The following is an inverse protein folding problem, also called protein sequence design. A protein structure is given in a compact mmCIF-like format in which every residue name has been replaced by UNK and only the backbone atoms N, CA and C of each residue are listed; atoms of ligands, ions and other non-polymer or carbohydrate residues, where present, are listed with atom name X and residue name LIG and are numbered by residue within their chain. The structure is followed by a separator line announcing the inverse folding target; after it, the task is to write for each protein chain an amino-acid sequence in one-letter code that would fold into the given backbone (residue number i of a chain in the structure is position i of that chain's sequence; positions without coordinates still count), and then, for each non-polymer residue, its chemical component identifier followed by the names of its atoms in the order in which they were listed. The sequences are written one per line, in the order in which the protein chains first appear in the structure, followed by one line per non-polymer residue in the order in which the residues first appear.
data_IF_469896662317
#
_entry.id   IF_469896662317
#
_cell.length_a   1.000
_cell.length_b   1.000
_cell.length_c   1.000
_cell.angle_alpha   90.00
_cell.angle_beta   90.00
_cell.angle_gamma   90.00
#
_symmetry.space_group_name_H-M   'P 1'
#
loop_
_entity.id
_entity.type
_entity.pdbx_description
1 polymer ?
#
# COMPACT_ATOMS: atom_id res chain seq x y z
N UNK A 1 -2.55 -5.85 12.78
CA UNK A 1 -3.30 -4.99 12.85
C UNK A 1 -3.44 -3.46 12.20
N UNK A 2 -2.73 -3.47 11.19
CA UNK A 2 -2.00 -2.33 10.59
C UNK A 2 -3.06 -1.79 9.53
N UNK A 3 -3.82 -2.65 8.31
CA UNK A 3 -4.29 -2.64 7.50
C UNK A 3 -5.65 -2.06 7.70
N UNK A 4 -6.08 -2.00 9.23
CA UNK A 4 -7.41 -0.91 9.55
C UNK A 4 -7.23 0.41 9.49
N UNK A 5 -5.91 0.76 10.13
CA UNK A 5 -5.76 2.08 9.72
C UNK A 5 -5.60 2.80 8.97
N UNK A 6 -5.24 2.51 7.14
CA UNK A 6 -5.01 2.87 6.07
C UNK A 6 -6.61 3.17 5.43
N UNK A 7 -6.36 4.51 4.98
CA UNK A 7 -7.57 5.04 4.23
C UNK A 7 -8.59 4.50 2.88
N UNK A 8 -9.66 4.24 2.93
CA UNK A 8 -10.21 3.65 1.95
C UNK A 8 -9.82 3.68 0.34
N UNK A 9 -8.40 3.82 -0.55
CA UNK A 9 -8.22 4.34 -1.56
C UNK A 9 -8.82 3.04 -2.59
N UNK A 10 -8.27 2.05 -2.05
CA UNK A 10 -8.52 0.81 -2.98
C UNK A 10 -9.79 -0.06 -1.95
N UNK A 11 -10.72 -0.76 -3.30
CA UNK A 11 -11.57 -1.63 -2.80
C UNK A 11 -10.82 -3.35 -3.01
N UNK A 12 -10.19 -3.74 -3.27
CA UNK A 12 -9.47 -4.86 -3.10
C UNK A 12 -8.59 -4.96 -1.89
N UNK A 13 -9.13 -5.58 -0.36
CA UNK A 13 -8.29 -5.57 0.35
C UNK A 13 -6.93 -6.34 0.94
N UNK A 14 -6.46 -6.72 -0.73
CA UNK A 14 -5.17 -7.37 -1.01
C UNK A 14 -3.91 -6.26 -0.76
N UNK A 15 -4.42 -5.24 -1.58
CA UNK A 15 -3.70 -4.34 -1.89
C UNK A 15 -3.56 -3.14 -0.75
N UNK A 16 -4.29 -3.42 0.21
CA UNK A 16 -3.95 -2.78 1.37
C UNK A 16 -3.49 -3.54 2.47
N UNK A 17 -3.37 -4.75 2.27
CA UNK A 17 -2.02 -5.17 2.95
C UNK A 17 -1.15 -5.50 2.03
N UNK A 18 -1.01 -5.60 1.17
CA UNK A 18 0.13 -5.24 0.85
C UNK A 18 1.39 -3.91 0.95
N UNK A 19 0.48 -2.70 0.71
CA UNK A 19 0.60 -1.27 1.08
C UNK A 19 1.26 -1.68 2.51
N UNK A 20 -0.09 -1.99 3.39
CA UNK A 20 0.34 -2.51 5.06
C UNK A 20 1.86 -2.48 5.46
N UNK A 21 2.04 -3.99 4.76
CA UNK A 21 3.58 -4.78 4.90
C UNK A 21 4.75 -3.91 4.24
N UNK A 22 4.20 -3.08 3.22
CA UNK A 22 5.96 -2.59 2.77
C UNK A 22 5.71 -1.24 3.71
N UNK A 23 4.64 -0.90 3.99
CA UNK A 23 5.20 0.45 5.54
C UNK A 23 5.49 -0.31 6.58
N UNK A 24 5.14 -1.11 7.22
CA UNK A 24 6.11 -1.77 8.13
C UNK A 24 7.83 -2.56 7.94
N UNK A 25 7.60 -2.72 6.89
CA UNK A 25 8.96 -3.52 6.79
C UNK A 25 9.77 -2.10 6.05
N UNK A 26 9.49 -1.33 5.89
CA UNK A 26 10.30 -0.34 5.28
C UNK A 26 10.90 -0.32 3.59
N UNK A 27 10.38 -1.33 2.24
CA UNK A 27 10.38 -1.75 1.50
C UNK A 27 9.68 -1.30 0.64
N UNK A 28 9.73 -0.93 -0.39
CA UNK A 28 9.21 -0.37 -1.81
C UNK A 28 7.85 -1.74 -2.85
N UNK A 29 7.53 -0.99 -2.96
CA UNK A 29 6.22 -1.93 -3.93
C UNK A 29 6.31 -1.83 -5.60
N UNK A 30 6.45 -2.99 -6.10
CA UNK A 30 6.70 -2.33 -7.34
C UNK A 30 5.68 -3.12 -7.77
N UNK A 31 4.97 -2.04 -8.83
CA UNK A 31 3.58 -1.95 -9.40
C UNK A 31 3.28 -0.53 -9.97
N UNK A 32 2.54 -1.22 -11.15
CA UNK A 32 1.93 -0.15 -12.11
C UNK A 32 0.63 0.88 -11.86
N UNK A 33 0.10 0.30 -10.67
CA UNK A 33 -0.67 1.43 -9.79
C UNK A 33 -0.44 2.51 -8.89
N UNK A 34 -0.61 3.45 -9.83
CA UNK A 34 -0.28 4.88 -9.06
C UNK A 34 -1.05 4.97 -8.37
N UNK A 35 -2.19 4.80 -7.56
CA UNK A 35 -3.17 5.06 -6.45
C UNK A 35 -2.51 4.77 -5.61
N UNK A 36 -1.60 3.60 -6.02
CA UNK A 36 -1.01 2.73 -4.10
C UNK A 36 -0.03 4.42 -3.38
N UNK A 37 0.37 4.95 -4.43
CA UNK A 37 1.04 6.35 -3.75
C UNK A 37 0.53 7.24 -3.05
N UNK A 38 -0.94 7.17 -2.84
CA UNK A 38 -2.08 7.85 -1.88
C UNK A 38 -2.00 7.40 -0.37
N UNK A 39 -0.83 6.23 -0.23
CA UNK A 39 -0.70 5.56 1.35
C UNK A 39 0.54 6.28 1.35
N UNK A 40 1.23 6.55 0.96
CA UNK A 40 2.70 7.23 1.23
C UNK A 40 3.59 5.90 1.21
N UNK A 41 3.33 4.42 0.76
CA UNK A 41 4.13 3.76 0.42
C UNK A 41 5.13 4.35 -0.56
N UNK A 42 6.83 3.86 -0.89
CA UNK A 42 7.53 4.24 -1.36
C UNK A 42 7.17 2.94 -2.82
N UNK A 43 7.00 3.47 -4.09
CA UNK A 43 6.39 2.97 -5.85
C UNK A 43 7.55 3.14 -6.32
N UNK A 44 7.76 1.69 -7.07
CA UNK A 44 9.08 1.26 -8.19
C UNK A 44 7.77 1.08 -9.46
N UNK A 45 7.97 1.37 -10.39
CA UNK A 45 7.64 1.51 -12.23
C UNK A 45 8.55 0.54 -12.70
#
# INVERSE_FOLDING_TARGET
MAVAHLPHHHKDPFDRLLVAQCLLEDVPIISADAGLDAYGVRRIW
#
